data_IF_645594490384
#
_entry.id   IF_645594490384
#
_cell.length_a   1.000
_cell.length_b   1.000
_cell.length_c   1.000
_cell.angle_alpha   90.00
_cell.angle_beta   90.00
_cell.angle_gamma   90.00
#
_symmetry.space_group_name_H-M   'P 1'
#
loop_
_entity.id
_entity.type
_entity.pdbx_description
1 polymer ?
#
# COMPACT_ATOMS: atom_id res chain seq x y z
N UNK A 1 0.70 -7.75 16.92
CA UNK A 1 0.43 -8.35 15.56
C UNK A 1 1.76 -8.74 14.93
N UNK A 2 1.62 -9.23 13.83
CA UNK A 2 3.18 -9.79 12.44
C UNK A 2 2.68 -9.08 11.86
N UNK A 3 3.93 -8.20 11.43
CA UNK A 3 4.47 -7.18 10.37
C UNK A 3 3.65 -7.69 9.36
N UNK A 4 4.00 -9.06 8.67
CA UNK A 4 3.22 -9.45 7.71
C UNK A 4 1.54 -9.20 7.50
N UNK A 5 1.13 -9.64 8.89
CA UNK A 5 -0.55 -9.31 8.55
C UNK A 5 -1.05 -7.70 8.47
N UNK A 6 0.17 -6.99 9.03
CA UNK A 6 -0.15 -5.50 9.35
C UNK A 6 0.37 -4.75 7.39
N UNK A 7 0.93 -5.49 6.59
CA UNK A 7 1.20 -5.42 5.00
C UNK A 7 0.19 -5.88 4.35
N UNK A 8 -0.34 -6.59 4.46
CA UNK A 8 -1.43 -7.13 4.31
C UNK A 8 -2.82 -6.80 4.40
N UNK A 9 -2.68 -6.33 5.65
CA UNK A 9 -4.00 -5.18 6.07
C UNK A 9 -4.13 -3.80 5.21
N UNK A 10 -2.72 -3.32 5.15
CA UNK A 10 -2.26 -1.85 4.55
C UNK A 10 -2.94 -2.08 3.18
N UNK A 11 -2.01 -3.57 1.91
CA UNK A 11 -2.42 -3.54 0.78
C UNK A 11 -4.13 -3.82 0.60
N UNK A 12 -4.80 -4.41 1.36
CA UNK A 12 -6.68 -4.59 1.58
C UNK A 12 -6.92 -2.88 1.75
N UNK A 13 -6.50 -2.54 2.32
CA UNK A 13 -7.06 -0.74 2.59
C UNK A 13 -7.00 -0.21 1.24
N UNK A 14 -5.51 -0.53 0.73
CA UNK A 14 -4.77 0.28 -0.89
C UNK A 14 -6.45 -0.02 -1.89
N UNK A 15 -6.32 -1.35 -1.58
CA UNK A 15 -7.74 -1.59 -2.64
C UNK A 15 -8.95 -1.37 -2.45
N UNK A 16 -9.25 -1.44 -1.43
CA UNK A 16 -10.39 -0.52 -0.90
C UNK A 16 -10.73 1.25 -1.11
N UNK A 17 -9.62 2.06 -1.12
CA UNK A 17 -9.57 3.04 -1.56
C UNK A 17 -9.41 3.28 -3.04
N UNK A 18 -8.76 2.84 -3.60
CA UNK A 18 -8.81 2.55 -5.31
C UNK A 18 -9.95 2.48 -5.70
N UNK A 19 -10.92 1.41 -5.49
CA UNK A 19 -12.33 0.88 -5.60
C UNK A 19 -13.12 2.20 -5.08
N UNK A 20 -13.23 3.32 -4.40
CA UNK A 20 -13.60 3.81 -3.75
C UNK A 20 -13.74 5.06 -5.09
N UNK A 21 -12.26 5.51 -5.30
CA UNK A 21 -12.23 6.44 -6.38
C UNK A 21 -12.61 5.91 -7.81
N UNK A 22 -12.42 4.74 -8.12
CA UNK A 22 -13.63 4.36 -9.39
C UNK A 22 -14.58 4.71 -9.05
N UNK A 23 -15.30 3.97 -8.26
CA UNK A 23 -16.89 4.38 -8.12
C UNK A 23 -17.03 5.75 -7.99
N UNK A 24 -16.39 6.35 -7.11
CA UNK A 24 -16.48 8.09 -7.32
C UNK A 24 -16.21 8.90 -8.65
N UNK A 25 -15.38 8.33 -9.58
CA UNK A 25 -15.07 8.19 -10.94
C UNK A 25 -16.07 7.79 -11.73
N UNK A 26 -17.08 6.55 -11.83
CA UNK A 26 -17.90 5.98 -12.62
C UNK A 26 -19.53 7.08 -12.48
N UNK A 27 -19.51 7.34 -11.00
CA UNK A 27 -20.49 8.30 -11.02
C UNK A 27 -20.34 9.91 -11.39
N UNK A 28 -19.39 10.22 -12.23
CA UNK A 28 -19.13 11.95 -12.25
C UNK A 28 -18.80 12.40 -11.10
N UNK A 29 -18.18 12.36 -9.70
CA UNK A 29 -17.71 12.86 -8.49
C UNK A 29 -17.17 13.96 -9.06
N UNK A 30 -17.02 14.44 -7.30
CA UNK A 30 -16.29 15.99 -7.50
C UNK A 30 -14.69 15.24 -7.17
N UNK A 31 -13.93 16.17 -8.44
CA UNK A 31 -12.37 15.74 -8.27
C UNK A 31 -11.84 15.35 -7.31
N UNK A 32 -11.93 16.63 -6.18
CA UNK A 32 -11.27 16.23 -4.82
C UNK A 32 -11.67 14.83 -3.76
N UNK A 33 -12.66 14.25 -3.99
CA UNK A 33 -12.85 13.21 -3.55
C UNK A 33 -12.13 12.35 -4.13
N UNK A 34 -12.08 12.16 -5.72
CA UNK A 34 -11.51 11.33 -6.18
C UNK A 34 -9.94 11.26 -5.80
N UNK A 35 -9.62 12.55 -5.93
CA UNK A 35 -8.08 12.70 -5.54
C UNK A 35 -7.87 11.78 -3.80
N UNK A 36 -8.53 12.38 -3.49
CA UNK A 36 -8.32 12.12 -1.96
C UNK A 36 -8.39 10.40 -1.76
N UNK A 37 -9.46 9.73 -2.41
CA UNK A 37 -9.11 8.32 -2.07
C UNK A 37 -7.67 7.87 -2.98
N UNK A 38 -7.50 8.15 -4.10
CA UNK A 38 -6.25 7.93 -4.52
C UNK A 38 -4.85 8.26 -3.44
N UNK A 39 -5.03 9.42 -3.16
CA UNK A 39 -4.18 9.75 -2.27
C UNK A 39 -3.44 8.35 -1.35
N UNK A 40 -4.99 8.51 -0.36
CA UNK A 40 -5.30 7.16 0.59
C UNK A 40 -4.58 5.96 0.18
N UNK A 41 -5.14 5.84 -1.07
CA UNK A 41 -4.77 4.28 -1.60
C UNK A 41 -2.93 4.26 -2.01
N UNK A 42 -2.52 5.60 -1.91
CA UNK A 42 -1.20 5.30 -2.18
C UNK A 42 -0.19 5.68 -1.34
N UNK A 43 -0.66 6.34 0.05
CA UNK A 43 0.09 6.09 1.19
C UNK A 43 -0.51 4.52 2.04
N UNK A 44 -1.43 3.97 1.77
CA UNK A 44 -1.41 2.78 2.33
C UNK A 44 -0.24 2.01 1.43
N UNK A 45 -0.24 1.85 0.50
CA UNK A 45 0.70 0.81 -0.66
C UNK A 45 2.53 0.88 0.00
N UNK A 46 2.57 2.42 0.07
CA UNK A 46 4.43 2.84 0.17
C UNK A 46 4.26 2.11 1.48
N UNK A 47 3.17 2.51 2.74
CA UNK A 47 3.55 2.19 3.88
C UNK A 47 3.30 0.49 3.88
N UNK A 48 2.89 -0.17 3.08
CA UNK A 48 3.07 -1.37 2.77
C UNK A 48 4.21 -2.24 2.48
N UNK A 49 4.78 -1.84 1.53
CA UNK A 49 5.60 -1.89 0.75
C UNK A 49 7.07 -1.15 1.73
N UNK A 50 7.20 -0.23 2.60
CA UNK A 50 8.15 0.04 3.27
C UNK A 50 8.47 -1.32 4.36
N UNK A 51 6.89 -1.94 5.16
CA UNK A 51 6.99 -2.71 6.13
C UNK A 51 7.15 -4.32 5.48
N UNK A 52 7.04 -4.26 4.36
CA UNK A 52 7.39 -5.58 3.44
C UNK A 52 8.85 -5.37 2.98
N UNK A 53 9.66 -4.19 2.87
CA UNK A 53 10.84 -4.30 2.06
C UNK A 53 12.02 -4.21 3.12
N UNK A 54 11.66 -3.70 5.03
CA UNK A 54 12.81 -3.94 5.51
C UNK A 54 13.26 -5.52 6.04
N UNK A 55 12.20 -6.25 5.87
CA UNK A 55 12.82 -7.85 5.91
C UNK A 55 13.51 -8.37 4.40
N UNK A 56 13.31 -7.91 3.70
CA UNK A 56 13.76 -8.30 2.64
C UNK A 56 15.24 -8.03 1.93
N UNK A 57 15.50 -6.78 1.93
CA UNK A 57 17.10 -5.98 2.18
C UNK A 57 17.91 -5.99 2.96
N UNK A 58 17.00 -6.59 4.50
CA UNK A 58 18.18 -6.73 5.52
C UNK A 58 18.78 -8.45 5.04
N UNK A 59 17.65 -9.37 4.75
CA UNK A 59 17.91 -10.53 4.53
C UNK A 59 18.86 -10.89 2.98
N UNK A 60 18.44 -10.20 1.63
CA UNK A 60 19.40 -10.29 0.72
C UNK A 60 20.53 -9.17 1.15
N UNK A 61 21.05 -8.71 1.64
CA UNK A 61 22.11 -8.07 2.55
C UNK A 61 23.37 -9.10 3.49
N UNK A 62 22.59 -9.96 4.04
CA UNK A 62 22.92 -10.96 4.65
C UNK A 62 24.02 -11.68 4.30
N UNK A 63 22.59 -12.55 2.71
CA UNK A 63 22.76 -13.67 2.29
C UNK A 63 24.30 -12.94 1.30
N UNK A 64 24.50 -12.01 0.93
CA UNK A 64 25.57 -11.37 0.03
C UNK A 64 27.26 -11.32 0.94
N UNK A 65 26.50 -11.23 2.33
CA UNK A 65 28.29 -10.97 2.82
C UNK A 65 28.55 -12.36 3.39
N UNK A 66 27.95 -13.22 3.08
CA UNK A 66 28.60 -14.79 2.89
C UNK A 66 29.19 -15.64 1.95
N UNK A 67 29.17 -15.13 0.65
CA UNK A 67 29.72 -15.41 -0.52
C UNK A 67 31.31 -15.05 -1.02
#
# INVERSE_FOLDING_TARGET
MSVDTDARYLFQRAREEAAKADAALKRSGPRQEIAAHRELALRYKVRALAMSCSDQVLHDAMEKDQG
#
